data_IF_079526236726
#
_entry.id   IF_079526236726
#
_cell.length_a   1.000
_cell.length_b   1.000
_cell.length_c   1.000
_cell.angle_alpha   90.00
_cell.angle_beta   90.00
_cell.angle_gamma   90.00
#
_symmetry.space_group_name_H-M   'P 1'
#
loop_
_entity.id
_entity.type
_entity.pdbx_description
1 polymer ?
#
# COMPACT_ATOMS: atom_id res chain seq x y z
N UNK A 1 0.31 7.90 3.85
CA UNK A 1 0.77 7.20 3.19
C UNK A 1 1.19 5.87 4.48
N UNK A 2 1.06 4.75 4.61
CA UNK A 2 1.83 3.80 5.63
C UNK A 2 3.14 3.71 5.50
N UNK A 3 4.28 3.64 6.31
CA UNK A 3 5.28 3.74 6.24
C UNK A 3 6.00 1.68 6.00
N UNK A 4 6.82 0.89 6.06
CA UNK A 4 6.57 -0.53 6.50
C UNK A 4 7.50 -0.31 7.85
N UNK A 5 8.02 0.91 8.55
CA UNK A 5 8.18 0.73 9.79
C UNK A 5 6.55 0.34 10.58
N UNK A 6 5.72 1.17 10.31
CA UNK A 6 4.30 1.49 11.14
C UNK A 6 4.08 0.55 10.84
N UNK A 7 4.06 -0.36 9.43
CA UNK A 7 3.17 -1.76 9.21
C UNK A 7 3.80 -2.98 10.17
N UNK A 8 5.21 -2.84 10.09
CA UNK A 8 6.10 -3.85 11.36
C UNK A 8 5.48 -3.48 12.27
N UNK A 9 5.53 -2.50 13.02
CA UNK A 9 4.73 -2.44 14.32
C UNK A 9 3.92 -3.08 14.46
N UNK A 10 2.75 -2.64 13.74
CA UNK A 10 1.27 -3.34 14.06
C UNK A 10 1.44 -4.34 13.69
N UNK A 11 1.85 -5.30 13.07
CA UNK A 11 2.20 -6.51 13.12
C UNK A 11 2.45 -7.18 14.53
N UNK A 12 3.78 -6.59 14.68
CA UNK A 12 4.62 -6.80 15.94
C UNK A 12 3.43 -6.84 17.42
N UNK A 13 2.48 -6.04 17.64
CA UNK A 13 1.92 -5.28 18.44
C UNK A 13 0.81 -6.68 18.99
N UNK A 14 0.38 -6.64 17.12
CA UNK A 14 -1.05 -7.59 17.25
C UNK A 14 -0.63 -9.05 17.25
N UNK A 15 0.47 -9.25 16.65
CA UNK A 15 1.65 -10.75 17.44
C UNK A 15 1.83 -10.88 18.73
N UNK A 16 2.11 -9.83 19.51
CA UNK A 16 2.09 -10.31 20.86
C UNK A 16 0.54 -10.32 22.01
N UNK A 17 0.08 -9.90 21.03
CA UNK A 17 -1.70 -9.80 22.04
C UNK A 17 -2.15 -11.41 21.63
N UNK A 18 -2.54 -11.80 20.21
CA UNK A 18 -2.71 -13.12 19.57
C UNK A 18 -1.91 -13.85 19.50
N UNK A 19 -1.43 -14.16 17.85
CA UNK A 19 -0.64 -15.79 17.84
C UNK A 19 0.48 -15.19 17.33
N UNK A 20 1.93 -15.45 18.25
CA UNK A 20 2.67 -14.85 17.69
C UNK A 20 3.76 -15.44 16.32
N UNK A 21 3.40 -16.65 16.03
CA UNK A 21 3.68 -17.76 14.98
C UNK A 21 2.87 -16.90 13.83
N UNK A 22 1.86 -16.78 14.22
CA UNK A 22 0.30 -16.13 12.66
C UNK A 22 1.24 -14.40 12.48
N UNK A 23 1.05 -14.28 10.94
CA UNK A 23 1.21 -12.93 10.97
C UNK A 23 -0.45 -11.95 11.44
N UNK A 24 -0.21 -10.67 11.41
CA UNK A 24 -1.06 -9.95 12.57
C UNK A 24 -2.11 -10.91 13.09
N UNK A 25 -0.93 -11.88 13.77
CA UNK A 25 -2.20 -12.63 14.83
C UNK A 25 -2.84 -13.59 14.44
N UNK A 26 -2.79 -14.04 13.39
CA UNK A 26 -3.65 -14.65 12.69
C UNK A 26 -5.12 -14.16 12.48
N UNK A 27 -5.35 -12.82 12.35
CA UNK A 27 -6.26 -11.76 11.97
C UNK A 27 -6.08 -11.63 10.37
N UNK A 28 -7.44 -11.11 9.76
CA UNK A 28 -7.63 -11.19 8.54
C UNK A 28 -7.71 -9.52 8.41
N UNK A 29 -6.51 -9.39 7.48
CA UNK A 29 -6.23 -7.16 7.51
C UNK A 29 -6.60 -7.58 5.90
N UNK A 30 -7.40 -6.03 5.81
CA UNK A 30 -7.32 -5.73 4.56
C UNK A 30 -6.57 -3.99 4.26
N UNK A 31 -6.13 -4.12 3.30
CA UNK A 31 -5.19 -2.55 3.15
C UNK A 31 -5.71 -2.16 2.12
N UNK A 32 -6.57 -1.09 2.10
CA UNK A 32 -6.62 -0.39 0.75
C UNK A 32 -6.25 0.79 0.49
N UNK A 33 -5.45 1.36 -1.16
CA UNK A 33 -4.75 2.29 -1.07
C UNK A 33 -4.37 2.11 -2.45
N UNK A 34 -3.88 3.61 -2.72
CA UNK A 34 -3.32 3.85 -4.17
C UNK A 34 -1.55 4.23 -4.05
N UNK A 35 -1.26 3.26 -4.66
CA UNK A 35 0.66 3.28 -4.51
C UNK A 35 1.40 4.06 -5.62
N UNK A 36 0.22 4.86 -6.54
CA UNK A 36 0.66 5.83 -7.35
C UNK A 36 0.77 7.81 -6.48
N UNK A 37 -0.19 6.98 -5.37
CA UNK A 37 0.11 8.21 -4.23
C UNK A 37 1.82 8.72 -4.31
N UNK A 38 1.52 9.84 -3.25
CA UNK A 38 2.78 10.30 -2.34
C UNK A 38 3.83 9.02 -1.87
N UNK A 39 5.10 8.77 -1.60
CA UNK A 39 5.41 8.09 -0.67
C UNK A 39 5.34 8.80 0.99
N UNK A 40 5.71 7.50 2.02
CA UNK A 40 5.74 7.86 3.48
C UNK A 40 6.37 9.13 3.57
N UNK A 41 6.18 9.97 3.72
CA UNK A 41 7.06 10.63 4.97
C UNK A 41 7.70 10.74 5.91
N UNK A 42 9.05 10.62 6.02
CA UNK A 42 10.49 10.51 6.50
C UNK A 42 11.04 12.08 6.55
N UNK A 43 11.36 12.38 7.92
CA UNK A 43 12.22 13.21 8.03
C UNK A 43 13.86 12.88 7.46
N UNK A 44 14.10 13.93 6.67
CA UNK A 44 15.85 13.80 6.43
C UNK A 44 16.47 12.59 5.83
N UNK A 45 15.21 12.12 4.97
CA UNK A 45 15.82 11.36 4.87
C UNK A 45 16.16 11.37 2.90
N UNK A 46 16.65 10.23 2.27
CA UNK A 46 17.09 9.94 1.03
C UNK A 46 15.90 9.10 0.37
N UNK A 47 15.60 9.66 -1.20
CA UNK A 47 15.06 8.83 -1.74
C UNK A 47 15.40 7.54 -1.93
N UNK A 48 16.38 7.00 -1.47
CA UNK A 48 16.38 5.54 -1.26
C UNK A 48 15.62 4.76 -0.32
N UNK A 49 15.57 5.76 0.58
CA UNK A 49 14.97 5.54 2.09
C UNK A 49 13.61 5.41 1.93
N UNK A 50 13.18 6.61 1.44
CA UNK A 50 11.77 6.78 1.25
C UNK A 50 11.24 5.59 0.37
N UNK A 51 11.87 4.97 -0.95
CA UNK A 51 11.41 3.96 -1.48
C UNK A 51 11.36 2.71 -0.56
N UNK A 52 12.72 2.23 -0.01
CA UNK A 52 12.99 1.69 0.41
C UNK A 52 11.79 1.17 1.80
N UNK A 53 11.12 2.53 2.48
CA UNK A 53 10.19 2.48 3.49
C UNK A 53 8.58 2.43 3.20
N UNK A 54 8.58 1.90 2.11
CA UNK A 54 7.30 1.93 1.19
C UNK A 54 6.66 0.21 1.68
N UNK A 55 5.44 0.09 1.92
CA UNK A 55 4.67 -1.40 2.39
C UNK A 55 5.13 -2.54 1.36
N UNK A 56 5.21 -2.12 0.34
CA UNK A 56 5.54 -2.89 -0.83
C UNK A 56 6.70 -3.80 -0.71
N UNK A 57 7.74 -3.48 0.47
CA UNK A 57 8.87 -3.92 0.55
C UNK A 57 8.79 -4.90 1.84
N UNK A 58 7.83 -4.84 2.02
CA UNK A 58 7.68 -5.81 3.83
C UNK A 58 7.74 -7.49 3.41
N UNK A 59 8.12 -8.38 4.25
CA UNK A 59 7.94 -9.51 4.13
C UNK A 59 6.81 -10.08 3.46
N UNK A 60 5.64 -9.23 4.35
CA UNK A 60 4.23 -9.71 3.88
C UNK A 60 3.57 -9.81 2.26
N UNK A 61 4.90 -8.39 1.63
CA UNK A 61 4.15 -8.33 0.61
C UNK A 61 4.97 -9.38 -0.84
N UNK A 62 6.05 -9.73 -0.19
CA UNK A 62 7.40 -10.18 -0.92
C UNK A 62 7.13 -11.66 -0.42
N UNK A 63 6.76 -12.68 0.40
CA UNK A 63 7.54 -13.80 0.81
C UNK A 63 5.88 -14.45 1.06
N UNK A 64 5.66 -15.54 -0.01
CA UNK A 64 4.62 -16.86 0.21
C UNK A 64 3.20 -16.34 0.28
N UNK A 65 2.99 -16.21 -0.97
CA UNK A 65 1.35 -15.99 -1.56
C UNK A 65 0.49 -15.44 -0.40
N UNK A 66 0.84 -14.75 0.67
CA UNK A 66 0.13 -14.24 1.94
C UNK A 66 -0.58 -12.94 1.87
N UNK A 67 -0.76 -12.56 0.54
CA UNK A 67 -1.93 -11.59 0.06
C UNK A 67 -2.25 -11.48 -0.81
N UNK A 68 -3.59 -11.72 -0.47
CA UNK A 68 -4.52 -12.03 -2.46
C UNK A 68 -4.70 -10.35 -2.51
N UNK A 69 -4.02 -9.85 -3.79
CA UNK A 69 -4.47 -8.46 -4.26
C UNK A 69 -5.67 -8.46 -4.83
N UNK A 70 -6.40 -7.34 -5.17
CA UNK A 70 -7.59 -7.31 -5.37
C UNK A 70 -7.36 -5.58 -6.38
N UNK A 71 -8.05 -5.52 -7.27
CA UNK A 71 -7.86 -4.20 -7.79
C UNK A 71 -9.02 -3.99 -8.14
N UNK A 72 -9.24 -2.26 -8.00
CA UNK A 72 -10.48 -1.83 -8.20
C UNK A 72 -10.32 -1.19 -9.43
N UNK A 73 -11.17 -1.11 -10.48
CA UNK A 73 -10.69 -0.74 -11.72
C UNK A 73 -11.77 0.64 -12.41
N UNK A 74 -12.88 1.03 -11.34
CA UNK A 74 -14.13 1.67 -12.07
C UNK A 74 -13.31 2.93 -10.84
N UNK A 75 -13.68 4.21 -11.48
CA UNK A 75 -13.41 5.20 -10.53
C UNK A 75 -14.80 5.75 -10.68
N UNK A 76 -15.04 6.24 -9.24
CA UNK A 76 -16.71 6.30 -8.85
C UNK A 76 -17.04 8.00 -8.88
N UNK A 77 -15.34 8.39 -8.76
CA UNK A 77 -15.83 10.08 -8.58
C UNK A 77 -15.69 10.61 -10.16
N UNK A 78 -15.69 10.04 -11.41
CA UNK A 78 -15.61 10.35 -12.42
C UNK A 78 -16.93 10.22 -12.73
N UNK A 79 -17.66 10.89 -13.64
CA UNK A 79 -19.04 10.34 -14.22
C UNK A 79 -18.72 9.35 -15.34
N UNK A 80 -19.87 9.31 -16.36
CA UNK A 80 -19.74 8.35 -17.42
C UNK A 80 -19.48 9.37 -18.47
N UNK A 81 -19.65 10.48 -18.65
CA UNK A 81 -19.44 11.46 -19.80
C UNK A 81 -17.78 12.28 -19.70
N UNK A 82 -17.23 11.95 -18.75
CA UNK A 82 -15.95 12.20 -18.03
C UNK A 82 -14.97 10.98 -18.27
N UNK A 83 -14.60 10.12 -19.23
CA UNK A 83 -14.34 9.05 -19.46
C UNK A 83 -12.58 9.72 -20.24
N UNK A 84 -12.63 10.83 -20.29
CA UNK A 84 -11.30 11.27 -21.38
C UNK A 84 -10.49 12.31 -19.86
N UNK A 85 -11.31 12.65 -18.99
CA UNK A 85 -10.38 13.42 -17.56
C UNK A 85 -9.86 11.85 -17.03
N UNK A 86 -11.17 10.89 -16.74
CA UNK A 86 -10.91 9.72 -15.97
C UNK A 86 -8.98 8.98 -16.44
N UNK A 87 -8.71 9.08 -18.10
CA UNK A 87 -7.78 8.75 -18.85
C UNK A 87 -6.25 9.13 -18.40
N UNK A 88 -6.98 10.96 -18.24
CA UNK A 88 -5.58 11.57 -18.17
C UNK A 88 -5.56 11.60 -16.80
N UNK A 89 -5.92 11.23 -15.42
CA UNK A 89 -6.19 11.26 -14.36
C UNK A 89 -5.31 10.05 -13.96
N UNK A 90 -5.63 8.77 -14.85
CA UNK A 90 -5.20 7.26 -15.16
C UNK A 90 -3.37 7.47 -15.66
N UNK A 91 -2.79 8.26 -16.54
CA UNK A 91 -1.84 9.19 -17.34
C UNK A 91 -1.05 9.59 -16.39
N UNK A 92 -1.49 10.47 -15.65
CA UNK A 92 -0.72 11.34 -14.32
C UNK A 92 -0.08 10.34 -13.37
N UNK A 93 -0.99 9.67 -12.83
CA UNK A 93 -0.04 8.40 -11.87
C UNK A 93 0.09 7.52 -12.21
N UNK A 94 0.29 7.11 -13.82
CA UNK A 94 1.32 6.01 -14.12
C UNK A 94 2.12 6.94 -14.73
N UNK A 95 2.83 8.12 -14.56
CA UNK A 95 3.44 8.51 -15.39
C UNK A 95 4.07 8.64 -16.54
N UNK A 96 3.12 8.88 -17.25
CA UNK A 96 2.96 8.42 -18.93
C UNK A 96 2.10 9.31 -19.37
N UNK A 97 2.57 10.51 -19.01
CA UNK A 97 1.88 12.11 -19.68
C UNK A 97 3.16 12.63 -20.62
#
# INVERSE_FOLDING_TARGET
MLSLKQLTYIDQVIRLHFDKNKPFGGKMFVLGGDFRQCLPIIKDSTTEELKASTIINSYLFTHGNQIKRSYLNENMRTENNQQEFARFLLQIGNGTK
#
